data_IF_698188181865
#
_entry.id   IF_698188181865
#
_cell.length_a   1.000
_cell.length_b   1.000
_cell.length_c   1.000
_cell.angle_alpha   90.00
_cell.angle_beta   90.00
_cell.angle_gamma   90.00
#
_symmetry.space_group_name_H-M   'P 1'
#
loop_
_entity.id
_entity.type
_entity.pdbx_description
1 polymer ?
#
# COMPACT_ATOMS: atom_id res chain seq x y z
N UNK A 1 0.37 -16.73 10.59
CA UNK A 1 -0.54 -15.93 9.76
C UNK A 1 -1.93 -16.60 10.30
N UNK A 2 -2.80 -14.92 10.99
CA UNK A 2 -4.34 -15.63 11.89
C UNK A 2 -4.68 -16.31 10.16
N UNK A 3 -5.90 -16.97 10.73
CA UNK A 3 -6.39 -17.54 9.59
C UNK A 3 -7.63 -16.52 9.02
N UNK A 4 -7.60 -15.71 9.55
CA UNK A 4 -8.45 -14.84 9.14
C UNK A 4 -8.20 -13.74 7.65
N UNK A 5 -8.55 -14.45 6.66
CA UNK A 5 -8.35 -13.36 5.38
C UNK A 5 -8.49 -12.05 5.10
N UNK A 6 -9.66 -11.59 5.63
CA UNK A 6 -10.02 -10.27 5.36
C UNK A 6 -9.15 -9.14 6.39
N UNK A 7 -8.88 -9.64 8.14
CA UNK A 7 -7.66 -9.06 8.56
C UNK A 7 -6.18 -9.01 7.97
N UNK A 8 -5.99 -10.38 7.42
CA UNK A 8 -4.82 -10.40 6.66
C UNK A 8 -4.99 -9.01 5.37
N UNK A 9 -6.19 -9.03 4.69
CA UNK A 9 -6.19 -8.14 4.01
C UNK A 9 -5.85 -6.85 4.37
N UNK A 10 -6.93 -6.40 5.18
CA UNK A 10 -6.56 -5.20 6.01
C UNK A 10 -5.34 -4.94 6.89
N UNK A 11 -4.62 -5.75 7.05
CA UNK A 11 -3.73 -5.46 7.90
C UNK A 11 -2.70 -5.39 6.77
N UNK A 12 -2.51 -5.97 5.72
CA UNK A 12 -1.37 -5.67 4.45
C UNK A 12 -1.77 -4.34 3.78
N UNK A 13 -2.78 -3.65 3.72
CA UNK A 13 -3.60 -2.29 2.82
C UNK A 13 -3.12 -1.02 4.09
N UNK A 14 -2.75 -1.55 5.16
CA UNK A 14 -2.69 -0.53 6.47
C UNK A 14 -0.82 -0.53 6.13
N UNK A 15 -0.03 -1.63 6.15
CA UNK A 15 1.30 -1.67 6.06
C UNK A 15 1.63 -1.42 4.49
N UNK A 16 1.02 -1.35 3.28
CA UNK A 16 1.77 -0.73 2.32
C UNK A 16 1.63 0.72 2.39
N UNK A 17 0.16 0.87 2.62
CA UNK A 17 -0.75 2.76 2.82
C UNK A 17 1.08 3.47 3.69
N UNK A 18 0.80 3.24 4.62
CA UNK A 18 1.90 3.50 5.51
C UNK A 18 3.33 3.55 4.71
N UNK A 19 3.89 2.52 4.71
CA UNK A 19 4.82 2.56 3.51
C UNK A 19 4.69 3.52 2.31
N UNK A 20 3.90 3.68 1.52
CA UNK A 20 3.78 5.00 0.45
C UNK A 20 4.03 5.87 1.04
N UNK A 21 2.78 6.59 2.48
CA UNK A 21 3.08 7.67 3.07
C UNK A 21 4.37 8.09 3.07
N UNK A 22 5.32 7.31 4.07
CA UNK A 22 6.70 7.37 3.89
C UNK A 22 7.44 7.57 3.01
N UNK A 23 7.18 6.79 1.90
CA UNK A 23 7.99 6.86 0.57
C UNK A 23 7.46 8.16 0.07
N UNK A 24 6.27 8.84 -0.20
CA UNK A 24 5.46 10.23 -0.68
C UNK A 24 6.77 11.17 0.38
N UNK A 25 7.07 11.00 1.73
CA UNK A 25 7.92 11.61 2.35
C UNK A 25 9.49 12.03 1.37
N UNK A 26 10.03 11.04 1.47
CA UNK A 26 11.25 9.86 0.77
C UNK A 26 11.28 11.23 -0.50
N UNK A 27 10.18 10.91 -1.26
CA UNK A 27 10.27 12.15 -2.73
C UNK A 27 10.10 13.11 -2.81
N UNK A 28 10.20 13.75 -1.39
CA UNK A 28 10.29 15.56 -1.44
C UNK A 28 11.39 15.67 -1.55
N UNK A 29 12.53 14.96 -1.00
CA UNK A 29 14.13 15.36 -0.72
C UNK A 29 14.80 14.32 -1.83
N UNK A 30 14.25 13.62 -2.78
CA UNK A 30 14.80 12.70 -3.92
C UNK A 30 15.67 13.49 -4.81
N UNK A 31 15.53 14.60 -4.62
CA UNK A 31 16.30 16.08 -6.09
C UNK A 31 18.20 16.33 -5.09
N UNK A 32 17.82 16.11 -4.08
CA UNK A 32 19.29 16.06 -2.87
C UNK A 32 19.73 14.75 -2.66
N UNK A 33 19.85 13.50 -3.56
CA UNK A 33 20.05 12.64 -3.48
C UNK A 33 20.68 12.22 -4.61
N UNK A 34 22.13 12.45 -4.18
CA UNK A 34 23.60 12.42 -4.99
C UNK A 34 23.52 11.20 -5.96
N UNK A 35 23.19 10.17 -5.31
CA UNK A 35 23.36 9.06 -5.90
C UNK A 35 21.97 8.74 -6.80
N UNK A 36 22.63 8.40 -8.53
CA UNK A 36 21.22 7.98 -9.42
C UNK A 36 20.86 6.93 -9.20
N UNK A 37 21.59 6.01 -8.66
CA UNK A 37 20.78 4.42 -8.36
C UNK A 37 20.22 4.52 -7.38
N UNK A 38 20.35 5.34 -6.81
CA UNK A 38 19.72 5.32 -5.13
C UNK A 38 18.05 5.95 -5.39
N UNK A 39 18.42 7.12 -6.40
CA UNK A 39 16.71 7.86 -6.65
C UNK A 39 16.51 6.90 -7.43
N UNK A 40 16.84 6.27 -8.28
CA UNK A 40 15.89 5.21 -9.30
C UNK A 40 14.88 4.39 -7.90
N UNK A 41 15.87 3.65 -7.23
CA UNK A 41 15.36 2.41 -6.68
C UNK A 41 14.53 2.74 -5.44
N UNK A 42 14.17 3.91 -5.02
CA UNK A 42 13.75 4.60 -4.25
C UNK A 42 12.29 5.00 -5.19
N UNK A 43 12.46 5.42 -6.29
CA UNK A 43 10.89 5.75 -7.01
C UNK A 43 10.79 4.10 -7.67
N UNK A 44 11.30 3.61 -8.04
CA UNK A 44 10.46 1.66 -7.99
C UNK A 44 10.05 1.22 -7.15
N UNK A 45 10.57 1.64 -5.85
CA UNK A 45 10.06 0.96 -4.68
C UNK A 45 8.29 2.45 -4.15
N UNK A 46 8.62 3.24 -4.61
CA UNK A 46 7.21 3.80 -4.54
C UNK A 46 6.09 3.79 -5.43
N UNK A 47 6.74 3.37 -6.85
CA UNK A 47 5.47 3.08 -7.87
C UNK A 47 4.80 1.92 -7.73
N UNK A 48 6.26 0.63 -7.24
CA UNK A 48 5.83 -0.68 -6.76
C UNK A 48 4.43 -0.87 -5.34
N UNK A 49 5.09 -0.41 -4.51
CA UNK A 49 4.13 -0.04 -3.27
C UNK A 49 2.65 1.14 -3.83
N UNK A 50 2.51 1.88 -4.39
CA UNK A 50 1.22 2.49 -4.82
C UNK A 50 0.27 1.34 -5.69
N UNK A 51 1.39 0.12 -6.77
CA UNK A 51 0.49 -0.35 -7.43
C UNK A 51 0.03 -1.91 -6.59
N UNK A 52 0.98 -2.45 -5.61
CA UNK A 52 0.07 -3.44 -4.96
C UNK A 52 -1.16 -2.53 -4.14
N UNK A 53 -1.00 -1.29 -3.60
CA UNK A 53 -2.04 -1.12 -3.19
C UNK A 53 -3.15 -0.57 -3.50
N UNK A 54 -3.35 -0.18 -5.03
CA UNK A 54 -4.03 -0.56 -6.20
C UNK A 54 -4.89 -1.38 -6.06
N UNK A 55 -4.04 -2.60 -5.86
CA UNK A 55 -4.33 -3.98 -6.32
C UNK A 55 -5.32 -4.71 -5.02
N UNK A 56 -4.46 -4.20 -3.84
CA UNK A 56 -5.05 -4.43 -2.64
C UNK A 56 -6.55 -3.94 -2.57
N UNK A 57 -6.48 -3.04 -2.27
CA UNK A 57 -8.02 -2.22 -2.66
C UNK A 57 -9.13 -2.13 -3.44
N UNK A 58 -8.72 -3.00 -4.51
CA UNK A 58 -9.81 -3.51 -5.52
C UNK A 58 -10.11 -4.60 -4.71
N UNK A 59 -9.38 -6.09 -4.42
CA UNK A 59 -9.73 -6.30 -3.91
C UNK A 59 -10.46 -6.60 -2.80
N UNK A 60 -10.29 -5.45 -1.58
CA UNK A 60 -11.07 -4.81 -0.45
C UNK A 60 -12.93 -4.64 -0.77
N UNK A 61 -12.44 -4.02 -2.01
CA UNK A 61 -13.69 -3.73 -2.65
C UNK A 61 -14.69 -4.57 -3.25
N UNK A 62 -14.28 -6.00 -3.47
CA UNK A 62 -14.56 -7.04 -4.12
C UNK A 62 -14.99 -7.82 -2.99
N UNK A 63 -14.57 -7.85 -2.04
CA UNK A 63 -14.75 -8.22 -0.67
C UNK A 63 -16.04 -8.12 -0.07
N UNK A 64 -16.58 -6.41 0.10
CA UNK A 64 -17.38 -5.79 0.41
C UNK A 64 -18.70 -5.52 -0.67
N UNK A 65 -18.31 -5.59 -1.50
CA UNK A 65 -19.63 -5.59 -2.74
C UNK A 65 -20.15 -6.57 -2.76
N UNK A 66 -19.12 -8.10 -2.38
CA UNK A 66 -19.52 -9.52 -3.20
C UNK A 66 -20.00 -9.81 -1.50
N UNK A 67 -20.15 -9.18 -0.40
CA UNK A 67 -21.02 -9.41 0.84
C UNK A 67 -20.06 -10.56 1.78
N UNK A 68 -18.71 -10.29 1.17
CA UNK A 68 -17.72 -11.42 1.73
C UNK A 68 -17.04 -10.66 3.15
N UNK A 69 -17.40 -9.48 3.25
CA UNK A 69 -16.56 -8.61 4.61
C UNK A 69 -18.30 -7.48 4.68
N UNK A 70 -18.56 -7.95 5.95
CA UNK A 70 -19.33 -6.85 6.56
C UNK A 70 -18.98 -5.64 7.53
N UNK A 71 -18.80 -4.61 6.33
CA UNK A 71 -18.12 -3.53 7.16
C UNK A 71 -20.05 -2.79 8.10
N UNK A 72 -19.94 -2.75 9.35
CA UNK A 72 -20.63 -2.08 10.59
C UNK A 72 -20.59 -0.98 10.34
N UNK A 73 -22.59 -0.39 9.91
CA UNK A 73 -22.56 1.41 10.11
C UNK A 73 -22.02 1.89 11.02
N UNK A 74 -21.35 2.91 11.39
CA UNK A 74 -20.90 3.65 12.81
C UNK A 74 -22.40 4.17 13.22
#
# INVERSE_FOLDING_TARGET
>A
MLQNHDYNLLETITIIARSVYRYDTYMKDLDKVKCESCRKMWQEFHEQRQKELAVLLKELRAHVEGGMMAIEKP
#
